data_IF_359054042941
#
_entry.id   IF_359054042941
#
_cell.length_a   1.000
_cell.length_b   1.000
_cell.length_c   1.000
_cell.angle_alpha   90.00
_cell.angle_beta   90.00
_cell.angle_gamma   90.00
#
_symmetry.space_group_name_H-M   'P 1'
#
loop_
_entity.id
_entity.type
_entity.pdbx_description
1 polymer ?
#
# COMPACT_ATOMS: atom_id res chain seq x y z
N UNK A 1 20.54 -11.75 -9.21
CA UNK A 1 19.41 -12.75 -8.86
C UNK A 1 18.29 -12.27 -7.19
N UNK A 2 18.65 -12.08 -6.54
CA UNK A 2 18.10 -10.89 -5.13
C UNK A 2 17.25 -9.92 -5.95
N UNK A 3 17.92 -8.92 -5.94
CA UNK A 3 17.61 -7.36 -7.04
C UNK A 3 16.43 -7.66 -8.28
N UNK A 4 16.43 -9.25 -9.19
CA UNK A 4 15.67 -9.26 -9.88
C UNK A 4 14.38 -9.81 -9.45
N UNK A 5 14.42 -10.16 -8.17
CA UNK A 5 12.98 -10.24 -7.69
C UNK A 5 12.55 -9.12 -7.20
N UNK A 6 13.31 -8.47 -6.26
CA UNK A 6 12.82 -7.64 -5.52
C UNK A 6 12.10 -6.19 -6.76
N UNK A 7 12.58 -6.12 -7.91
CA UNK A 7 12.55 -5.38 -8.99
C UNK A 7 11.21 -5.87 -9.31
N UNK A 8 10.94 -7.30 -9.90
CA UNK A 8 9.53 -7.67 -10.43
C UNK A 8 8.49 -7.19 -9.48
N UNK A 9 8.91 -7.86 -7.83
CA UNK A 9 7.38 -7.38 -6.98
C UNK A 9 7.28 -5.69 -6.80
N UNK A 10 8.15 -4.71 -6.94
CA UNK A 10 8.56 -3.42 -7.17
C UNK A 10 7.73 -2.94 -8.45
N UNK A 11 7.91 -3.34 -9.43
CA UNK A 11 7.32 -3.29 -11.07
C UNK A 11 5.97 -3.49 -11.00
N UNK A 12 5.67 -4.96 -10.38
CA UNK A 12 4.24 -5.47 -10.18
C UNK A 12 3.40 -4.81 -9.54
N UNK A 13 3.79 -4.11 -8.50
CA UNK A 13 3.02 -3.29 -7.66
C UNK A 13 2.35 -2.09 -8.14
N UNK A 14 3.53 -1.32 -8.82
CA UNK A 14 3.36 -0.08 -9.41
C UNK A 14 2.38 -0.38 -10.43
N UNK A 15 2.48 -1.48 -11.39
CA UNK A 15 1.68 -1.47 -12.85
C UNK A 15 0.16 -2.17 -12.10
N UNK A 16 0.02 -2.73 -11.37
CA UNK A 16 -0.85 -3.11 -10.70
C UNK A 16 -1.94 -2.10 -10.22
N UNK A 17 -1.44 -0.96 -9.54
CA UNK A 17 -1.73 -0.06 -8.63
C UNK A 17 -2.25 1.24 -10.00
N UNK A 18 -1.19 1.46 -10.46
CA UNK A 18 -1.65 2.13 -12.01
C UNK A 18 -3.09 1.91 -12.68
N UNK A 19 -2.71 0.20 -13.02
CA UNK A 19 -4.12 0.03 -13.35
C UNK A 19 -5.66 0.38 -13.25
N UNK A 20 -5.55 0.03 -11.90
CA UNK A 20 -6.54 0.24 -10.83
C UNK A 20 -6.95 1.77 -10.76
N UNK A 21 -6.57 2.56 -11.37
CA UNK A 21 -6.42 4.14 -11.30
C UNK A 21 -6.27 4.67 -10.14
N UNK A 22 -5.35 3.88 -8.71
CA UNK A 22 -4.78 4.33 -7.58
C UNK A 22 -4.01 5.54 -7.74
N UNK A 23 -3.00 4.91 -8.51
CA UNK A 23 -1.68 5.77 -8.82
C UNK A 23 -1.20 6.40 -10.32
N UNK A 24 -1.21 7.55 -10.10
CA UNK A 24 -0.92 8.28 -11.03
C UNK A 24 0.23 9.10 -11.01
N UNK A 25 1.51 8.99 -12.22
CA UNK A 25 3.12 9.64 -11.54
C UNK A 25 3.19 9.46 -10.35
N UNK A 26 3.28 8.49 -9.61
CA UNK A 26 3.93 8.45 -8.48
C UNK A 26 3.21 9.35 -7.33
N UNK A 27 1.45 9.65 -7.28
CA UNK A 27 0.48 9.99 -6.34
C UNK A 27 -0.11 9.13 -6.40
N UNK A 28 -1.00 9.17 -5.07
CA UNK A 28 -1.91 7.81 -4.36
C UNK A 28 -3.38 8.97 -4.86
N UNK A 29 -4.21 8.42 -5.66
CA UNK A 29 -5.54 8.87 -5.55
C UNK A 29 -6.01 7.87 -4.30
N UNK A 30 -6.26 9.16 -3.38
CA UNK A 30 -7.26 8.57 -1.49
C UNK A 30 -8.48 8.02 -2.33
N UNK A 31 -9.38 8.81 -3.35
CA UNK A 31 -10.86 8.42 -3.22
C UNK A 31 -10.80 7.36 -4.10
N UNK A 32 -9.86 6.45 -5.41
CA UNK A 32 -9.86 5.38 -5.91
C UNK A 32 -9.09 3.96 -4.78
N UNK A 33 -8.81 4.72 -4.03
CA UNK A 33 -8.15 4.06 -2.70
C UNK A 33 -9.22 3.43 -1.86
N UNK A 34 -9.96 4.43 -1.66
CA UNK A 34 -11.23 3.74 -0.83
C UNK A 34 -12.41 3.06 -1.41
N UNK A 35 -12.63 3.79 -2.65
CA UNK A 35 -13.16 2.63 -3.71
C UNK A 35 -13.11 1.65 -3.91
N UNK A 36 -11.89 0.95 -3.12
CA UNK A 36 -11.29 -0.84 -3.16
C UNK A 36 -11.93 -1.19 -1.76
N UNK A 37 -12.11 -0.12 -0.76
CA UNK A 37 -12.52 -0.97 0.40
C UNK A 37 -13.73 -0.40 0.55
N UNK A 38 -15.22 -0.49 -0.11
CA UNK A 38 -16.52 -0.28 -0.16
C UNK A 38 -17.08 -1.40 0.13
N UNK A 39 -16.47 -2.43 -0.36
CA UNK A 39 -16.77 -3.90 -0.15
C UNK A 39 -16.79 -4.23 1.70
N UNK A 40 -15.90 -3.92 2.54
CA UNK A 40 -16.05 -3.81 3.76
C UNK A 40 -17.17 -3.66 4.72
N UNK A 41 -17.33 -3.84 5.90
CA UNK A 41 -18.07 -3.86 6.54
C UNK A 41 -17.42 -1.89 6.83
N UNK A 42 -18.53 -1.21 7.88
CA UNK A 42 -18.04 0.12 7.79
C UNK A 42 -16.94 0.60 8.84
N UNK A 43 -17.06 -0.34 10.11
CA UNK A 43 -15.76 -0.12 11.02
C UNK A 43 -14.67 -0.46 10.11
N UNK A 44 -14.46 -1.59 9.46
CA UNK A 44 -13.46 -2.00 8.72
C UNK A 44 -12.80 -1.19 8.09
N UNK A 45 -14.01 -0.58 6.64
CA UNK A 45 -13.77 0.47 6.22
C UNK A 45 -13.11 2.13 6.74
N UNK A 46 -14.20 2.62 7.29
CA UNK A 46 -13.32 3.54 8.29
C UNK A 46 -11.79 3.70 8.97
N UNK A 47 -11.80 2.95 9.64
CA UNK A 47 -10.33 2.31 9.94
C UNK A 47 -9.46 2.54 8.27
N UNK A 48 -9.67 1.53 7.30
CA UNK A 48 -8.76 1.44 6.34
C UNK A 48 -8.95 3.13 5.72
N UNK A 49 -9.98 3.64 6.01
CA UNK A 49 -9.74 5.27 5.18
C UNK A 49 -8.71 6.07 5.65
N UNK A 50 -8.83 5.95 7.38
CA UNK A 50 -8.05 6.49 8.24
C UNK A 50 -6.08 6.56 7.71
N UNK A 51 -6.24 4.83 7.40
CA UNK A 51 -4.60 4.19 7.41
C UNK A 51 -4.33 5.00 5.39
N UNK A 52 -5.27 4.76 4.47
CA UNK A 52 -5.28 5.08 3.39
C UNK A 52 -4.66 6.87 3.28
N UNK A 53 -4.52 7.57 4.46
CA UNK A 53 -5.25 8.69 4.21
C UNK A 53 -3.25 9.60 5.01
N UNK A 54 -3.52 8.37 6.00
CA UNK A 54 -2.00 8.29 6.83
C UNK A 54 -0.70 7.89 6.18
N UNK A 55 -1.07 6.41 5.24
CA UNK A 55 0.17 6.37 4.29
C UNK A 55 0.68 7.25 3.05
N UNK A 56 -0.62 7.72 2.75
CA UNK A 56 -0.24 8.47 1.55
C UNK A 56 0.84 9.43 2.25
N UNK A 57 0.17 10.56 3.48
CA UNK A 57 0.94 11.51 3.92
C UNK A 57 2.79 10.94 4.48
N UNK A 58 2.24 10.08 4.77
CA UNK A 58 4.22 9.08 5.40
C UNK A 58 4.84 9.03 3.95
N UNK A 59 4.12 8.18 2.73
CA UNK A 59 4.78 8.29 2.00
C UNK A 59 5.55 9.44 0.58
N UNK A 60 4.50 9.72 0.82
CA UNK A 60 4.53 11.70 0.23
C UNK A 60 5.77 12.25 0.91
N UNK A 61 6.04 12.34 2.67
CA UNK A 61 7.05 12.62 3.07
C UNK A 61 8.15 12.15 2.92
N UNK A 62 8.45 10.75 2.55
CA UNK A 62 9.86 9.90 1.98
C UNK A 62 10.18 9.78 1.26
N UNK A 63 9.01 10.43 -0.62
CA UNK A 63 9.15 10.59 -1.54
C UNK A 63 10.61 10.57 -2.45
N UNK A 64 11.23 11.51 -1.98
CA UNK A 64 12.49 12.03 -2.58
C UNK A 64 13.47 10.28 -1.95
N UNK A 65 13.68 9.78 -1.17
CA UNK A 65 14.21 8.58 -0.75
C UNK A 65 13.39 7.43 -1.83
N UNK A 66 12.11 7.10 -1.44
CA UNK A 66 11.57 6.33 -2.80
C UNK A 66 11.44 6.42 -3.98
N UNK A 67 11.65 7.83 -4.59
CA UNK A 67 12.07 8.12 -5.85
C UNK A 67 13.43 7.80 -6.14
N UNK A 68 14.61 7.82 -5.41
CA UNK A 68 15.88 7.49 -5.70
C UNK A 68 16.44 6.20 -5.27
N UNK A 69 15.99 5.36 -5.60
CA UNK A 69 15.77 3.84 -4.83
C UNK A 69 17.14 3.39 -6.40
N UNK A 70 17.23 2.26 -6.08
CA UNK A 70 18.58 1.17 -6.77
C UNK A 70 17.32 0.00 -7.96
N UNK A 71 15.93 0.32 -7.92
CA UNK A 71 14.51 -0.60 -8.74
C UNK A 71 14.56 0.53 -9.82
N UNK A 72 14.50 -0.48 -10.61
CA UNK A 72 13.81 -0.26 -12.11
C UNK A 72 12.41 0.64 -12.02
N UNK A 73 11.64 0.02 -11.48
CA UNK A 73 10.59 1.20 -11.00
C UNK A 73 10.65 1.86 -9.67
N UNK A 74 9.44 3.03 -9.72
CA UNK A 74 9.82 3.97 -8.68
C UNK A 74 8.82 2.65 -7.43
N UNK A 75 9.85 2.52 -6.39
CA UNK A 75 9.40 1.99 -4.95
C UNK A 75 8.44 2.64 -4.73
N UNK A 76 8.01 4.66 -5.07
CA UNK A 76 6.86 5.06 -4.28
C UNK A 76 5.89 3.95 -3.51
N UNK A 77 5.23 3.45 -5.22
CA UNK A 77 3.86 2.57 -5.01
C UNK A 77 4.46 1.52 -3.77
N UNK A 78 5.01 0.89 -3.83
CA UNK A 78 5.48 -0.29 -3.01
C UNK A 78 5.46 -0.08 -1.43
N UNK A 79 6.16 1.13 -1.45
CA UNK A 79 5.89 2.10 -0.06
C UNK A 79 4.95 1.91 0.34
N UNK A 80 3.75 2.62 -0.27
CA UNK A 80 2.91 3.10 0.52
C UNK A 80 2.01 1.70 0.65
N UNK A 81 1.95 0.58 -0.19
CA UNK A 81 1.61 -0.89 -0.15
C UNK A 81 2.41 -1.50 1.58
N UNK A 82 3.80 -1.14 1.70
CA UNK A 82 4.31 -1.75 3.20
C UNK A 82 3.85 -0.90 4.28
N UNK A 83 3.73 0.62 4.02
CA UNK A 83 2.49 0.71 4.91
C UNK A 83 1.47 0.84 5.19
N UNK A 84 0.62 0.44 3.86
CA UNK A 84 -1.15 0.12 4.51
C UNK A 84 -0.58 -1.29 4.85
N UNK A 85 0.28 -2.18 4.91
CA UNK A 85 -0.13 -3.38 4.80
C UNK A 85 0.84 -3.80 6.75
N UNK A 86 1.72 -2.87 6.97
CA UNK A 86 2.19 -2.60 8.33
C UNK A 86 0.91 -1.32 9.37
N UNK A 87 0.58 -1.13 9.10
CA UNK A 87 -0.83 -0.30 9.53
C UNK A 87 -2.02 -1.09 9.99
N UNK A 88 -2.26 -1.62 9.03
CA UNK A 88 -3.86 -2.66 8.61
C UNK A 88 -2.99 -4.18 9.66
N UNK A 89 -2.22 -4.15 10.06
CA UNK A 89 -1.65 -5.46 10.99
C UNK A 89 -1.52 -4.79 12.14
N UNK A 90 -1.13 -3.56 12.81
CA UNK A 90 -1.30 -3.02 13.83
C UNK A 90 -2.58 -2.56 14.21
N UNK A 91 -3.91 -2.32 13.49
CA UNK A 91 -4.95 -2.29 13.54
C UNK A 91 -6.11 -2.96 12.89
N UNK A 92 -5.47 -4.47 13.43
CA UNK A 92 -6.63 -5.25 13.06
C UNK A 92 -7.38 -5.86 13.53
N UNK A 93 -8.89 -5.83 14.08
CA UNK A 93 -9.40 -5.69 15.43
C UNK A 93 -9.45 -7.87 15.38
N UNK A 94 -9.98 -7.72 16.33
CA UNK A 94 -9.21 -9.03 17.08
C UNK A 94 -10.05 -10.09 16.82
N UNK A 95 -11.23 -9.57 16.24
CA UNK A 95 -12.49 -10.59 16.00
C UNK A 95 -11.88 -11.03 14.57
N UNK A 96 -11.19 -10.20 13.80
CA UNK A 96 -10.38 -10.98 12.35
C UNK A 96 -9.27 -11.46 12.76
N UNK A 97 -8.98 -11.37 13.82
CA UNK A 97 -7.20 -11.31 14.00
C UNK A 97 -7.15 -12.92 14.38
N UNK A 98 -7.01 -13.64 13.13
CA UNK A 98 -6.86 -15.33 12.87
C UNK A 98 -5.54 -16.07 13.66
N UNK A 99 -5.22 -15.86 15.31
CA UNK A 99 -3.80 -16.06 15.74
C UNK A 99 -4.05 -17.95 15.42
N UNK A 100 -3.49 -18.22 14.47
CA UNK A 100 -3.29 -19.58 13.42
C UNK A 100 -1.22 -19.58 13.43
N UNK A 101 -1.09 -20.77 13.21
CA UNK A 101 0.19 -21.01 12.74
C UNK A 101 -0.16 -20.51 11.06
N UNK A 102 0.48 -19.55 10.15
CA UNK A 102 0.84 -19.54 9.58
C UNK A 102 1.49 -20.52 9.22
N UNK A 103 1.67 -22.07 8.73
CA UNK A 103 2.18 -22.87 7.47
C UNK A 103 3.23 -22.48 6.88
#
# INVERSE_FOLDING_TARGET
MALDRDNQIVCAVKCQMEKQGILEKDRVDVKKSNELTKHLDEETRDVMARLIEMCVRITNEQRSHLTKTQYKCSFFAYGFLLCLTEKMRANCPDKYWKSGKVF
#
